data_IF_005742646365
#
_entry.id   IF_005742646365
#
_cell.length_a   1.000
_cell.length_b   1.000
_cell.length_c   1.000
_cell.angle_alpha   90.00
_cell.angle_beta   90.00
_cell.angle_gamma   90.00
#
_symmetry.space_group_name_H-M   'P 1'
#
loop_
_entity.id
_entity.type
_entity.pdbx_description
1 polymer ?
#
# COMPACT_ATOMS: atom_id res chain seq x y z
N UNK A 1 14.10 -12.49 -16.07
CA UNK A 1 12.68 -12.31 -15.64
C UNK A 1 12.91 -10.33 -16.03
N UNK A 2 12.45 -9.97 -16.44
CA UNK A 2 12.54 -8.32 -16.82
C UNK A 2 12.28 -8.08 -15.63
N UNK A 3 13.27 -6.52 -15.63
CA UNK A 3 13.15 -5.51 -14.25
C UNK A 3 12.01 -4.61 -14.05
N UNK A 4 11.15 -3.54 -13.55
CA UNK A 4 10.41 -2.79 -13.52
C UNK A 4 10.67 -1.77 -14.74
N UNK A 5 11.95 -1.41 -14.52
CA UNK A 5 12.31 -0.30 -15.77
C UNK A 5 11.88 -0.90 -17.09
N UNK A 6 12.20 -2.22 -17.48
CA UNK A 6 12.05 -2.66 -18.39
C UNK A 6 10.24 -2.69 -19.42
N UNK A 7 9.91 -3.39 -18.51
CA UNK A 7 8.49 -3.17 -18.43
C UNK A 7 7.82 -1.94 -18.60
N UNK A 8 7.99 -1.13 -17.95
CA UNK A 8 7.79 0.52 -17.94
C UNK A 8 8.14 0.94 -19.53
N UNK A 9 9.17 0.36 -20.24
CA UNK A 9 9.76 0.97 -21.00
C UNK A 9 8.79 0.09 -23.05
N UNK A 10 7.99 -0.79 -22.39
CA UNK A 10 7.12 -1.38 -23.08
C UNK A 10 5.43 -0.81 -22.76
N UNK A 11 5.51 -0.30 -21.66
CA UNK A 11 3.80 0.11 -21.21
C UNK A 11 3.72 1.66 -22.28
N UNK A 12 5.21 2.26 -22.33
CA UNK A 12 5.61 3.88 -23.29
C UNK A 12 5.47 3.28 -24.80
N UNK A 13 5.84 2.02 -25.01
CA UNK A 13 6.07 1.70 -26.77
C UNK A 13 5.27 2.47 -27.43
N UNK A 14 4.78 3.27 -28.63
CA UNK A 14 4.15 3.26 -29.44
C UNK A 14 3.58 2.09 -30.10
N UNK A 15 4.88 1.87 -30.68
CA UNK A 15 4.42 0.79 -31.28
C UNK A 15 4.53 -1.13 -31.02
N UNK A 16 3.95 -1.29 -29.91
CA UNK A 16 3.43 -1.88 -29.20
C UNK A 16 2.11 -2.40 -29.07
N UNK A 17 1.63 -3.24 -29.27
CA UNK A 17 0.13 -3.83 -29.21
C UNK A 17 -0.28 -3.47 -27.68
N UNK A 18 -1.69 -3.24 -27.91
CA UNK A 18 -2.82 -2.46 -26.29
C UNK A 18 -2.30 -3.68 -25.33
N UNK A 19 -2.62 -4.54 -25.65
CA UNK A 19 -2.74 -5.97 -24.57
C UNK A 19 -1.23 -6.03 -24.18
N UNK A 20 -0.22 -6.02 -25.18
CA UNK A 20 0.96 -6.28 -24.51
C UNK A 20 1.66 -5.31 -23.28
N UNK A 21 0.74 -3.76 -23.81
CA UNK A 21 1.07 -2.26 -22.82
C UNK A 21 0.67 -2.85 -21.90
N UNK A 22 -0.85 -3.52 -22.27
CA UNK A 22 -1.56 -3.42 -20.68
C UNK A 22 -1.07 -4.79 -19.53
N UNK A 23 -0.16 -5.69 -20.54
CA UNK A 23 0.28 -6.96 -20.00
C UNK A 23 1.38 -6.68 -18.87
N UNK A 24 1.90 -5.60 -19.75
CA UNK A 24 3.80 -5.24 -19.16
C UNK A 24 3.25 -4.42 -17.59
N UNK A 25 2.29 -3.55 -17.97
CA UNK A 25 1.73 -2.91 -17.04
C UNK A 25 1.60 -3.55 -15.51
N UNK A 26 0.50 -4.40 -15.81
CA UNK A 26 0.30 -5.43 -15.00
C UNK A 26 1.41 -6.67 -14.37
N UNK A 27 2.74 -6.70 -15.41
CA UNK A 27 4.03 -7.29 -15.11
C UNK A 27 4.57 -6.36 -13.73
N UNK A 28 4.40 -4.85 -14.34
CA UNK A 28 5.21 -4.08 -13.30
C UNK A 28 4.65 -4.23 -11.90
N UNK A 29 3.01 -4.45 -11.28
CA UNK A 29 2.20 -4.76 -10.37
C UNK A 29 3.05 -5.88 -9.39
N UNK A 30 3.45 -6.81 -9.91
CA UNK A 30 4.40 -7.99 -9.81
C UNK A 30 5.83 -7.83 -9.12
N UNK A 31 6.28 -6.71 -9.64
CA UNK A 31 7.48 -5.73 -8.82
C UNK A 31 7.35 -4.91 -7.69
N UNK A 32 5.77 -4.15 -7.97
CA UNK A 32 5.93 -2.99 -6.77
C UNK A 32 4.06 -2.92 -7.28
N UNK A 33 3.61 -3.21 -6.25
CA UNK A 33 2.23 -3.08 -5.36
C UNK A 33 1.83 -2.92 -3.82
N UNK A 34 1.96 -1.60 -3.70
CA UNK A 34 1.38 -1.14 -2.23
C UNK A 34 0.56 -1.53 -1.90
N UNK A 35 -0.57 -1.53 -2.09
CA UNK A 35 -2.09 -2.21 -1.92
C UNK A 35 -2.07 -3.00 -1.87
N UNK A 36 -0.87 -3.94 -2.35
CA UNK A 36 -1.14 -5.61 -2.81
C UNK A 36 -1.78 -5.77 -3.81
N UNK A 37 -1.57 -6.71 -4.90
CA UNK A 37 -1.54 -6.73 -6.50
C UNK A 37 -3.13 -6.32 -6.83
N UNK A 38 -3.98 -7.08 -6.41
CA UNK A 38 -5.67 -7.20 -6.52
C UNK A 38 -6.36 -5.66 -6.34
N UNK A 39 -5.67 -5.31 -5.39
CA UNK A 39 -6.29 -3.49 -4.62
C UNK A 39 -5.11 -2.58 -5.53
N UNK A 40 -3.75 -2.36 -5.87
CA UNK A 40 -3.30 -1.75 -6.39
C UNK A 40 -3.68 -1.65 -8.27
N UNK A 41 -4.08 -2.48 -8.51
CA UNK A 41 -4.85 -2.78 -10.05
C UNK A 41 -6.09 -2.14 -9.71
N UNK A 42 -7.00 -2.56 -8.94
CA UNK A 42 -8.52 -1.74 -8.67
C UNK A 42 -8.42 -0.37 -8.42
N UNK A 43 -7.39 0.04 -7.79
CA UNK A 43 -7.20 1.59 -7.48
C UNK A 43 -6.56 2.37 -8.87
N UNK A 44 -5.60 1.72 -9.43
CA UNK A 44 -5.38 2.48 -10.71
C UNK A 44 -6.61 2.62 -12.09
N UNK A 45 -7.17 1.52 -11.96
CA UNK A 45 -8.21 0.81 -12.85
C UNK A 45 -9.28 2.25 -12.08
N UNK A 46 -10.03 2.09 -11.02
CA UNK A 46 -10.42 3.20 -10.75
C UNK A 46 -10.56 4.73 -11.33
N UNK A 47 -9.06 5.11 -10.38
CA UNK A 47 -8.06 6.41 -10.84
C UNK A 47 -8.16 6.95 -12.27
N UNK A 48 -8.12 5.99 -12.76
CA UNK A 48 -7.67 6.36 -14.50
C UNK A 48 -8.66 5.73 -15.66
N UNK A 49 -9.73 5.72 -14.68
CA UNK A 49 -10.75 4.86 -15.70
C UNK A 49 -10.58 4.01 -17.10
N UNK A 50 -9.71 2.76 -16.60
CA UNK A 50 -9.39 1.53 -16.76
C UNK A 50 -10.44 0.89 -16.62
N UNK A 51 -10.97 -0.07 -17.79
CA UNK A 51 -12.14 -1.28 -17.38
C UNK A 51 -11.25 -2.06 -16.91
N UNK A 52 -11.57 -3.24 -15.74
CA UNK A 52 -10.61 -4.19 -15.53
C UNK A 52 -10.24 -5.19 -16.25
N UNK A 53 -11.71 -5.20 -17.25
CA UNK A 53 -12.06 -6.40 -17.78
C UNK A 53 -11.43 -6.02 -19.57
N UNK A 54 -11.27 -4.58 -19.54
CA UNK A 54 -10.71 -3.69 -21.20
C UNK A 54 -9.45 -4.00 -21.66
N UNK A 55 -9.18 -4.78 -22.37
CA UNK A 55 -8.64 -5.78 -23.23
C UNK A 55 -7.48 -4.51 -24.26
N UNK A 56 -8.48 -3.05 -24.64
CA UNK A 56 -7.69 -2.89 -25.37
C UNK A 56 -7.73 -1.16 -24.73
N UNK A 57 -7.63 -1.12 -23.57
CA UNK A 57 -7.63 0.27 -23.16
C UNK A 57 -6.95 1.51 -24.10
N UNK A 58 -7.40 2.82 -23.37
CA UNK A 58 -6.85 3.65 -23.99
C UNK A 58 -5.26 4.01 -23.31
N UNK A 59 -4.38 4.30 -24.51
CA UNK A 59 -2.88 3.98 -24.11
C UNK A 59 -2.91 5.27 -23.25
N UNK A 60 -3.04 6.84 -23.33
CA UNK A 60 -3.34 7.48 -22.68
C UNK A 60 -3.78 7.09 -20.86
N UNK A 61 -4.56 6.39 -20.71
CA UNK A 61 -4.81 5.66 -19.58
C UNK A 61 -3.83 4.89 -18.79
N UNK A 62 -3.40 4.10 -19.63
CA UNK A 62 -2.27 3.08 -19.30
C UNK A 62 -0.72 3.93 -18.84
N UNK A 63 -0.52 4.92 -19.35
CA UNK A 63 0.27 6.17 -18.99
C UNK A 63 0.32 6.66 -18.05
N UNK A 64 -1.00 7.23 -17.52
CA UNK A 64 -1.26 7.78 -16.42
C UNK A 64 -0.81 6.66 -15.57
N UNK A 65 -1.57 5.66 -15.45
CA UNK A 65 -1.37 4.80 -14.62
C UNK A 65 0.01 4.14 -13.82
N UNK A 66 0.89 4.26 -15.30
CA UNK A 66 2.26 3.57 -14.95
C UNK A 66 3.43 4.68 -14.25
N UNK A 67 2.76 6.44 -14.41
CA UNK A 67 3.16 7.40 -13.95
C UNK A 67 2.93 7.73 -12.77
N UNK A 68 1.35 7.06 -12.02
CA UNK A 68 1.55 7.18 -10.46
C UNK A 68 1.99 6.13 -10.03
N UNK A 69 1.82 4.95 -10.47
CA UNK A 69 2.65 3.64 -10.20
C UNK A 69 4.36 3.99 -9.86
N UNK A 70 4.97 5.04 -11.13
CA UNK A 70 6.43 5.20 -10.80
C UNK A 70 6.90 6.23 -9.76
N UNK A 71 5.37 7.35 -9.68
CA UNK A 71 5.97 8.13 -8.91
C UNK A 71 6.13 7.87 -7.08
N UNK A 72 5.09 6.87 -6.99
CA UNK A 72 4.55 6.22 -5.80
C UNK A 72 5.86 4.64 -5.64
N UNK A 73 6.43 4.44 -6.91
CA UNK A 73 7.60 3.66 -6.18
C UNK A 73 8.94 4.61 -6.05
N UNK A 74 9.13 5.80 -6.61
CA UNK A 74 10.12 6.92 -6.27
C UNK A 74 10.21 7.75 -5.17
N UNK A 75 9.05 7.13 -4.32
CA UNK A 75 8.91 7.60 -2.88
C UNK A 75 9.27 6.18 -2.03
N UNK A 76 9.08 5.50 -2.43
CA UNK A 76 9.49 4.54 -1.51
C UNK A 76 10.36 4.06 -2.33
N UNK A 77 11.64 4.09 -3.20
CA UNK A 77 12.99 4.09 -3.31
C UNK A 77 14.22 5.16 -2.41
N UNK A 78 13.43 6.20 -2.53
CA UNK A 78 14.17 7.54 -1.50
C UNK A 78 14.02 6.56 0.26
N UNK A 79 12.88 6.79 0.23
CA UNK A 79 12.51 6.16 1.80
C UNK A 79 14.03 4.89 1.67
N UNK A 80 13.70 3.61 1.09
CA UNK A 80 14.94 2.85 1.17
C UNK A 80 16.40 3.04 1.27
N UNK A 81 16.68 3.83 0.30
CA UNK A 81 18.27 4.60 0.37
C UNK A 81 18.40 5.47 1.87
N UNK A 82 17.24 6.32 1.91
CA UNK A 82 17.49 6.77 3.67
C UNK A 82 17.58 5.63 4.44
N UNK A 83 16.85 4.60 4.54
CA UNK A 83 17.02 3.85 5.77
C UNK A 83 18.11 3.18 5.57
N UNK A 84 18.39 2.79 4.70
CA UNK A 84 19.72 1.99 4.18
C UNK A 84 21.18 3.00 4.91
N UNK A 85 20.80 4.09 4.03
CA UNK A 85 21.77 4.90 5.03
C UNK A 85 21.82 4.95 6.60
N UNK A 86 20.86 5.43 7.04
CA UNK A 86 20.59 5.43 8.62
C UNK A 86 21.36 4.46 9.13
N UNK A 87 20.91 3.31 8.71
CA UNK A 87 21.32 2.09 9.31
C UNK A 87 23.36 1.90 9.14
N UNK A 88 23.37 2.08 7.95
CA UNK A 88 24.86 1.88 8.04
C UNK A 88 25.72 3.12 9.41
N UNK A 89 25.15 4.51 9.48
CA UNK A 89 25.43 4.86 10.22
C UNK A 89 25.77 4.42 11.89
N UNK A 90 24.48 3.93 12.04
CA UNK A 90 24.03 3.08 13.29
C UNK A 90 24.95 1.87 13.69
N UNK A 91 24.93 1.19 12.38
CA UNK A 91 26.07 -0.26 12.62
C UNK A 91 27.38 0.44 13.05
N UNK A 92 28.05 1.53 12.14
CA UNK A 92 29.03 2.52 12.57
C UNK A 92 29.44 3.00 14.08
N UNK A 93 28.23 3.05 14.79
CA UNK A 93 28.09 3.55 15.49
C UNK A 93 27.93 2.38 16.90
N UNK A 94 28.03 1.40 16.30
CA UNK A 94 27.77 -0.12 17.41
C UNK A 94 26.26 0.08 17.63
N UNK A 95 25.50 0.80 17.03
CA UNK A 95 23.92 -0.27 17.48
C UNK A 95 23.67 -1.09 16.74
N UNK A 96 23.95 -2.37 16.63
CA UNK A 96 23.16 -3.31 15.63
C UNK A 96 21.53 -3.87 15.89
N UNK A 97 20.89 -3.29 17.26
CA UNK A 97 19.43 -3.73 17.07
C UNK A 97 18.80 -3.20 16.45
N UNK A 98 17.95 -3.38 15.48
CA UNK A 98 17.10 -2.62 15.09
C UNK A 98 15.68 -2.17 15.94
N UNK A 99 15.28 -1.07 15.61
CA UNK A 99 13.94 -0.42 16.18
C UNK A 99 12.79 -1.20 15.80
N UNK A 100 11.58 -0.59 16.04
CA UNK A 100 9.89 -1.30 16.15
C UNK A 100 10.22 -0.58 14.74
N UNK A 101 10.46 0.46 14.14
CA UNK A 101 10.50 1.00 13.15
C UNK A 101 11.15 -0.18 11.95
N UNK A 102 11.78 -0.25 12.47
CA UNK A 102 12.85 -1.43 11.22
C UNK A 102 12.32 -2.68 11.30
N UNK A 103 11.16 -2.94 11.99
CA UNK A 103 10.87 -4.50 11.76
C UNK A 103 9.19 -4.06 11.32
N UNK A 104 8.82 -3.03 10.93
CA UNK A 104 7.54 -2.82 9.91
C UNK A 104 8.71 -3.06 8.59
N UNK A 105 9.91 -2.54 8.64
CA UNK A 105 10.49 -2.36 7.36
C UNK A 105 11.29 -3.54 6.74
N UNK A 106 11.08 -4.53 7.85
CA UNK A 106 11.90 -5.94 7.17
C UNK A 106 10.89 -6.74 6.81
N UNK A 107 9.00 -6.62 6.99
CA UNK A 107 7.92 -7.13 6.28
C UNK A 107 7.52 -6.51 4.91
N UNK A 108 8.11 -5.15 4.98
CA UNK A 108 7.60 -4.62 3.84
C UNK A 108 8.54 -4.67 2.64
N UNK A 109 9.79 -5.54 2.60
CA UNK A 109 10.80 -5.52 1.71
C UNK A 109 10.45 -5.39 0.09
N UNK A 110 10.87 -4.73 -0.81
CA UNK A 110 10.67 -4.52 -2.48
C UNK A 110 9.07 -3.58 -2.25
N UNK A 111 8.37 -3.41 -1.24
CA UNK A 111 7.47 -2.42 -1.48
C UNK A 111 6.18 -2.77 -2.01
N UNK A 112 5.86 -4.41 -2.17
CA UNK A 112 4.62 -4.87 -1.69
C UNK A 112 3.84 -5.20 -0.37
N UNK A 113 2.72 -4.49 -0.64
CA UNK A 113 1.57 -4.80 0.55
C UNK A 113 2.45 -3.76 1.69
N UNK A 114 3.06 -2.75 1.22
CA UNK A 114 3.59 -1.89 2.43
C UNK A 114 2.30 -1.06 3.02
N UNK A 115 1.26 -1.01 1.81
CA UNK A 115 -0.10 -0.40 2.40
C UNK A 115 -1.35 -0.87 1.97
N UNK A 116 -0.98 -2.30 2.57
CA UNK A 116 -1.98 -3.28 2.20
C UNK A 116 -3.33 -2.98 2.14
N UNK A 117 -4.03 -3.09 1.18
CA UNK A 117 -5.53 -3.46 1.57
C UNK A 117 -6.30 -4.68 1.58
N UNK A 118 -6.85 -4.85 2.74
CA UNK A 118 -7.35 -6.34 2.65
C UNK A 118 -8.39 -6.78 1.87
N UNK A 119 -9.17 -5.76 1.77
CA UNK A 119 -10.37 -5.95 0.64
C UNK A 119 -10.27 -5.23 -0.48
N UNK A 120 -9.96 -5.78 -1.50
CA UNK A 120 -9.20 -5.39 -2.76
C UNK A 120 -10.40 -4.10 -3.10
N UNK A 121 -11.24 -3.71 -2.81
CA UNK A 121 -12.39 -2.76 -3.21
C UNK A 121 -12.58 -1.24 -2.25
N UNK A 122 -12.16 -1.62 -1.18
CA UNK A 122 -11.90 -0.94 -0.41
C UNK A 122 -10.24 0.05 0.14
N UNK A 123 -9.48 0.79 -0.63
CA UNK A 123 -8.61 1.48 -0.72
C UNK A 123 -8.73 2.86 -1.02
N UNK A 124 -7.67 4.23 -0.25
CA UNK A 124 -7.50 5.19 -0.30
C UNK A 124 -7.60 5.45 -1.72
N UNK A 125 -8.61 6.85 -1.92
CA UNK A 125 -8.98 7.76 -3.23
C UNK A 125 -7.14 8.26 -3.57
N UNK A 126 -6.77 8.88 -2.71
CA UNK A 126 -5.73 9.42 -3.04
C UNK A 126 -4.47 9.12 -3.57
N UNK A 127 -3.28 9.69 -4.36
CA UNK A 127 -2.30 8.98 -5.26
C UNK A 127 -1.78 8.24 -4.70
N UNK A 128 -1.33 7.04 -4.71
CA UNK A 128 -0.33 6.23 -4.42
C UNK A 128 0.89 6.82 -3.74
N UNK A 129 1.63 7.51 -4.29
CA UNK A 129 2.56 8.36 -4.09
C UNK A 129 2.15 9.09 -2.79
N UNK A 130 0.92 9.67 -2.47
CA UNK A 130 0.98 10.47 -1.26
C UNK A 130 0.73 9.69 -0.14
N UNK A 131 0.29 8.52 -0.16
CA UNK A 131 -0.08 7.87 0.73
C UNK A 131 1.31 6.93 1.24
N UNK A 132 1.99 7.00 0.56
CA UNK A 132 3.03 6.54 0.34
C UNK A 132 3.84 7.42 1.71
N UNK A 133 3.74 8.58 1.19
CA UNK A 133 4.55 9.54 1.90
C UNK A 133 3.86 10.17 3.19
N UNK A 134 2.27 10.18 3.32
CA UNK A 134 1.39 9.78 4.80
C UNK A 134 2.07 8.66 5.75
N UNK A 135 2.31 8.28 5.35
CA UNK A 135 2.70 6.39 6.31
C UNK A 135 4.02 6.57 6.48
N UNK A 136 4.98 6.61 5.71
CA UNK A 136 6.41 6.79 6.22
C UNK A 136 6.61 8.02 7.08
N UNK A 137 5.95 9.25 7.02
CA UNK A 137 5.97 10.41 7.77
C UNK A 137 5.55 9.80 9.08
N UNK A 138 4.54 9.22 9.35
CA UNK A 138 3.34 8.88 10.92
C UNK A 138 4.37 8.08 11.05
N UNK A 139 5.33 7.21 10.79
CA UNK A 139 6.33 5.93 10.89
C UNK A 139 7.46 6.83 11.92
N UNK A 140 7.95 7.88 11.17
CA UNK A 140 8.99 8.54 11.55
C UNK A 140 8.66 9.82 12.32
N UNK A 141 7.24 10.19 12.52
CA UNK A 141 6.90 11.02 13.81
C UNK A 141 6.61 10.59 15.07
N UNK A 142 5.91 9.40 15.06
CA UNK A 142 6.03 8.94 16.36
C UNK A 142 4.21 7.75 16.43
N UNK A 143 3.82 7.26 17.25
CA UNK A 143 2.64 6.81 16.75
C UNK A 143 1.48 7.90 17.50
N UNK A 144 0.21 7.55 16.44
CA UNK A 144 -0.81 8.28 16.39
C UNK A 144 -2.00 7.51 16.81
N UNK A 145 -3.18 8.51 17.20
CA UNK A 145 -4.61 7.54 17.78
C UNK A 145 -5.62 7.67 16.35
N UNK A 146 -5.02 8.06 15.15
CA UNK A 146 -5.90 7.46 13.97
C UNK A 146 -4.48 7.11 12.60
N UNK A 147 -5.54 6.96 11.77
CA UNK A 147 -5.55 6.17 10.43
C UNK A 147 -4.52 7.49 9.87
N UNK A 148 -2.93 7.15 9.39
CA UNK A 148 -2.11 8.20 9.35
C UNK A 148 -2.52 8.65 7.31
N UNK A 149 -2.94 7.85 6.85
CA UNK A 149 -3.86 7.99 5.62
C UNK A 149 -4.78 8.88 5.71
N UNK A 150 -6.39 8.18 5.73
CA UNK A 150 -7.51 9.03 6.22
C UNK A 150 -7.79 10.03 7.76
N UNK A 151 -6.94 9.97 8.51
CA UNK A 151 -7.57 10.59 9.66
C UNK A 151 -8.55 10.23 10.76
N UNK A 152 -9.15 8.77 9.88
CA UNK A 152 -10.29 8.13 10.56
C UNK A 152 -9.67 7.14 11.90
N UNK A 153 -10.65 7.21 12.87
CA UNK A 153 -10.11 6.90 14.13
C UNK A 153 -11.09 4.94 14.19
N UNK A 154 -11.40 4.92 13.14
CA UNK A 154 -11.92 3.50 13.07
C UNK A 154 -11.03 2.63 12.54
N UNK A 155 -10.44 1.73 13.46
CA UNK A 155 -9.18 0.95 13.53
C UNK A 155 -9.85 0.12 14.51
N UNK A 156 -10.06 -1.60 13.27
CA UNK A 156 -10.72 -2.61 13.78
C UNK A 156 -9.48 -3.89 13.40
N UNK A 157 -9.18 -4.61 14.67
CA UNK A 157 -8.01 -6.28 14.49
C UNK A 157 -9.09 -7.15 13.67
N UNK A 158 -8.25 -7.03 12.38
CA UNK A 158 -8.89 -8.01 10.99
C UNK A 158 -7.97 -9.39 11.44
N UNK A 159 -7.68 -10.51 11.77
CA UNK A 159 -7.54 -11.70 10.82
C UNK A 159 -7.70 -12.00 9.36
N UNK A 160 -6.62 -11.86 8.78
CA UNK A 160 -6.52 -12.13 7.06
C UNK A 160 -7.63 -14.18 7.55
N UNK A 161 -8.24 -14.37 6.64
CA UNK A 161 -8.82 -15.57 6.03
C UNK A 161 -7.77 -16.31 5.93
N UNK A 162 -6.29 -17.45 6.11
CA UNK A 162 -5.93 -17.78 5.53
C UNK A 162 -4.37 -18.47 6.23
N UNK A 163 -3.68 -17.49 6.39
CA UNK A 163 -2.18 -17.23 6.36
C UNK A 163 -2.04 -16.65 7.35
N UNK A 164 -0.93 -16.64 8.97
CA UNK A 164 -0.26 -16.54 9.02
C UNK A 164 1.11 -15.73 8.46
N UNK A 165 1.12 -14.18 8.41
CA UNK A 165 1.56 -13.81 9.63
C UNK A 165 0.67 -11.94 9.65
N UNK A 166 -0.48 -12.20 8.55
CA UNK A 166 -0.73 -10.83 8.75
C UNK A 166 -2.32 -10.15 9.22
N UNK A 167 -2.19 -10.95 10.46
CA UNK A 167 -3.02 -10.08 11.39
C UNK A 167 -2.84 -8.99 12.21
N UNK A 168 -3.82 -8.10 11.92
CA UNK A 168 -3.53 -6.62 12.11
C UNK A 168 -4.54 -5.56 12.32
N UNK A 169 -4.11 -4.18 12.87
CA UNK A 169 -5.52 -3.19 12.82
C UNK A 169 -5.70 -3.11 11.08
N UNK A 170 -6.43 -2.69 10.49
CA UNK A 170 -6.92 -2.07 9.29
C UNK A 170 -7.81 -0.93 9.92
N UNK A 171 -7.56 0.19 9.21
CA UNK A 171 -8.74 1.23 9.07
C UNK A 171 -10.13 0.64 8.68
N UNK A 172 -11.24 1.21 9.08
CA UNK A 172 -12.42 0.99 8.06
C UNK A 172 -13.01 1.92 7.24
N UNK A 173 -12.48 3.00 7.32
CA UNK A 173 -12.39 4.18 6.37
C UNK A 173 -11.80 3.94 4.95
N UNK A 174 -10.57 3.84 5.42
CA UNK A 174 -10.11 3.53 3.67
C UNK A 174 -8.95 2.11 3.15
N UNK A 175 -9.61 1.07 4.54
CA UNK A 175 -9.01 -0.20 4.12
C UNK A 175 -7.41 -0.67 4.14
N UNK A 176 -6.72 0.13 4.44
CA UNK A 176 -5.12 -0.04 4.82
C UNK A 176 -5.36 -1.01 6.05
N UNK A 177 -4.61 -1.64 5.89
CA UNK A 177 -3.93 -1.82 7.35
C UNK A 177 -2.56 -1.20 7.64
N UNK A 178 -2.73 -0.82 8.97
CA UNK A 178 -2.40 0.21 9.74
C UNK A 178 -0.72 -0.57 10.00
N UNK A 179 0.49 0.02 9.90
CA UNK A 179 1.25 -0.45 10.92
C UNK A 179 1.32 0.14 12.24
N UNK A 180 1.50 -1.17 12.98
CA UNK A 180 1.21 -1.05 14.03
C UNK A 180 1.83 -0.13 14.98
N UNK A 181 3.34 0.09 14.52
CA UNK A 181 4.26 0.80 15.05
C UNK A 181 3.93 2.53 14.81
N UNK A 182 2.73 3.02 13.63
CA UNK A 182 2.24 4.22 13.43
C UNK A 182 0.82 4.82 14.43
N UNK A 183 0.57 3.36 15.70
CA UNK A 183 -0.60 3.38 16.17
C UNK A 183 -0.10 3.11 17.39
N UNK A 184 -0.76 4.14 18.67
CA UNK A 184 0.00 4.31 20.21
C UNK A 184 -1.39 2.72 20.42
N UNK A 185 -0.60 2.47 21.41
CA UNK A 185 -0.74 1.10 22.31
C UNK A 185 -2.30 0.90 22.84
N UNK A 186 -3.13 2.55 23.43
CA UNK A 186 -4.00 2.71 23.43
C UNK A 186 -5.35 2.14 22.20
N UNK A 187 -4.52 2.35 21.13
CA UNK A 187 -5.58 2.58 20.04
C UNK A 187 -5.65 1.42 19.05
N UNK A 188 -4.32 0.83 19.68
CA UNK A 188 -4.00 -1.05 19.09
C UNK A 188 -4.66 -1.99 20.12
N UNK A 189 -4.88 -1.76 21.86
CA UNK A 189 -6.06 -2.25 22.66
C UNK A 189 -7.74 -2.30 22.22
N UNK A 190 -8.06 -0.71 22.03
CA UNK A 190 -9.21 -0.71 21.16
C UNK A 190 -9.47 -1.15 20.14
N UNK A 191 -8.89 -1.64 19.51
CA UNK A 191 -8.25 -2.24 17.82
C UNK A 191 -9.04 -3.74 18.15
N UNK A 192 -8.47 -4.04 19.05
CA UNK A 192 -8.64 -5.67 19.50
C UNK A 192 -10.11 -6.28 20.27
N UNK A 193 -10.26 -5.42 20.45
CA UNK A 193 -12.01 -5.27 21.61
C UNK A 193 -12.80 -5.51 20.29
N UNK A 194 -13.84 -7.08 20.68
CA UNK A 194 -14.94 -7.52 19.80
C UNK A 194 -15.53 -6.46 19.69
N UNK A 195 -15.76 -5.44 19.17
CA UNK A 195 -16.91 -4.90 18.27
C UNK A 195 -18.37 -5.52 18.67
N UNK A 196 -18.88 -5.59 20.02
CA UNK A 196 -20.48 -6.00 19.66
C UNK A 196 -21.24 -5.39 18.10
N UNK A 197 -21.06 -6.39 17.23
CA UNK A 197 -21.79 -6.09 15.71
C UNK A 197 -23.76 -5.50 16.46
N UNK A 198 -23.33 -4.09 16.62
CA UNK A 198 -24.67 -3.69 16.33
C UNK A 198 -26.08 -4.60 15.82
N UNK A 199 -27.00 -5.18 16.25
CA UNK A 199 -27.59 -5.58 15.18
C UNK A 199 -28.68 -4.91 14.10
N UNK A 200 -28.35 -5.16 13.09
CA UNK A 200 -28.94 -4.11 11.95
C UNK A 200 -29.98 -3.86 12.55
N UNK A 201 -31.22 -2.41 12.74
CA UNK A 201 -32.11 -2.21 12.91
C UNK A 201 -32.41 -2.50 12.01
N UNK A 202 -33.91 -3.35 12.31
CA UNK A 202 -34.98 -4.15 11.04
C UNK A 202 -35.56 -2.97 10.65
N UNK A 203 -35.39 -2.37 9.82
CA UNK A 203 -36.64 -1.16 9.21
C UNK A 203 -37.38 -1.93 9.27
N UNK A 204 -38.59 -1.82 9.92
CA UNK A 204 -39.74 -2.07 9.96
C UNK A 204 -40.60 -1.03 9.92
N UNK A 205 -41.79 -1.36 9.04
CA UNK A 205 -42.93 -0.70 8.30
C UNK A 205 -42.52 -0.23 7.17
#
# INVERSE_FOLDING_TARGET
MAGFRSLARQVRDPRGDLALRRYSLRKCLERFAPYGHRATWDHLCARHGIGPEDRAPDPVRLMRALDELEEARAVWLAYEAGFAERRRREKHAGLRRPGAFDDWHRRTWGGHGVARCTDPEVHPTEPLAEVLRRLIAALGSGPGSACPVCAGTGIEWRQERGEEPWAGPVCTGCGIAVPQPALTDRTLARARLPRHRRPAAAVAA
#
